data_IF_395242722285
#
_entry.id   IF_395242722285
#
_cell.length_a   1.000
_cell.length_b   1.000
_cell.length_c   1.000
_cell.angle_alpha   90.00
_cell.angle_beta   90.00
_cell.angle_gamma   90.00
#
_symmetry.space_group_name_H-M   'P 1'
#
loop_
_entity.id
_entity.type
_entity.pdbx_description
1 polymer ?
#
# COMPACT_ATOMS: atom_id res chain seq x y z
N UNK A 1 -0.49 5.09 -14.05
CA UNK A 1 -0.78 4.53 -12.95
C UNK A 1 -0.40 5.51 -11.70
N UNK A 2 0.41 6.46 -11.46
CA UNK A 2 1.15 7.23 -10.49
C UNK A 2 0.28 8.21 -10.39
N UNK A 3 -0.43 8.89 -11.34
CA UNK A 3 -1.59 10.18 -11.41
C UNK A 3 -2.96 9.69 -10.42
N UNK A 4 -3.30 8.59 -10.95
CA UNK A 4 -4.45 7.82 -10.11
C UNK A 4 -4.43 7.74 -8.72
N UNK A 5 -3.12 7.07 -8.67
CA UNK A 5 -2.52 7.26 -7.15
C UNK A 5 -2.82 8.51 -6.42
N UNK A 6 -2.74 9.34 -7.28
CA UNK A 6 -2.40 10.68 -6.32
C UNK A 6 -3.79 10.89 -6.18
N UNK A 7 -4.70 10.99 -7.18
CA UNK A 7 -5.95 11.39 -7.24
C UNK A 7 -6.76 10.98 -6.05
N UNK A 8 -6.68 9.50 -6.16
CA UNK A 8 -7.47 8.72 -4.89
C UNK A 8 -6.71 9.10 -3.65
N UNK A 9 -5.48 9.49 -3.69
CA UNK A 9 -4.94 9.75 -2.21
C UNK A 9 -5.46 10.89 -2.03
N UNK A 10 -5.32 11.90 -2.89
CA UNK A 10 -5.94 13.35 -2.50
C UNK A 10 -7.40 13.62 -1.81
N UNK A 11 -8.10 12.36 -2.66
CA UNK A 11 -10.19 12.29 -2.58
C UNK A 11 -9.94 11.73 -1.48
N UNK A 12 -9.82 10.76 -0.92
CA UNK A 12 -9.98 9.68 0.08
C UNK A 12 -8.91 9.42 1.86
N UNK A 13 -7.67 9.86 1.37
CA UNK A 13 -6.45 9.60 2.21
C UNK A 13 -5.74 11.09 2.70
N UNK A 14 -6.54 12.20 2.19
CA UNK A 14 -5.61 12.83 3.12
C UNK A 14 -4.35 13.38 1.89
N UNK A 15 -4.19 12.87 0.88
CA UNK A 15 -3.35 12.88 0.17
C UNK A 15 -2.14 12.35 0.39
N UNK A 16 -2.52 10.76 1.14
CA UNK A 16 -1.02 10.29 2.04
C UNK A 16 -1.27 8.71 1.22
N UNK A 17 -0.24 8.17 0.39
CA UNK A 17 0.26 6.79 0.23
C UNK A 17 1.62 6.51 0.50
N UNK A 18 1.76 5.03 0.49
CA UNK A 18 3.10 5.02 0.75
C UNK A 18 3.78 4.12 -0.10
N UNK A 19 4.93 4.54 -0.78
CA UNK A 19 5.34 3.25 -1.53
C UNK A 19 6.87 2.86 -0.88
N UNK A 20 6.72 1.88 -1.02
CA UNK A 20 8.45 0.93 -0.71
C UNK A 20 8.58 0.02 -1.66
N UNK A 21 10.38 0.94 -2.24
CA UNK A 21 11.34 0.11 -3.32
C UNK A 21 12.18 -1.51 -2.68
N UNK A 22 11.78 -2.22 -2.58
CA UNK A 22 12.73 -3.30 -2.49
C UNK A 22 13.25 -3.87 -3.96
N UNK A 23 14.45 -4.82 -4.01
CA UNK A 23 15.70 -4.98 -4.46
C UNK A 23 14.96 -5.94 -5.70
N UNK A 24 14.08 -6.57 -5.94
CA UNK A 24 13.27 -7.41 -6.78
C UNK A 24 11.55 -6.83 -7.03
N UNK A 25 10.83 -5.36 -5.96
CA UNK A 25 9.58 -5.37 -6.25
C UNK A 25 9.37 -3.83 -5.71
N UNK A 26 8.12 -3.46 -5.62
CA UNK A 26 7.56 -2.71 -5.44
C UNK A 26 6.64 -3.16 -4.40
N UNK A 27 5.90 -2.15 -3.28
CA UNK A 27 4.84 -2.68 -2.50
C UNK A 27 4.28 -0.98 -2.13
N UNK A 28 3.04 -0.69 -2.50
CA UNK A 28 2.47 0.36 -2.23
C UNK A 28 1.18 0.15 -1.28
N UNK A 29 0.52 1.21 -0.61
CA UNK A 29 -0.70 0.92 0.45
C UNK A 29 -0.48 2.68 0.26
N UNK A 30 -2.83 2.55 0.21
CA UNK A 30 -3.21 4.53 0.37
C UNK A 30 -3.21 4.40 1.45
N UNK A 31 -3.07 5.57 1.88
CA UNK A 31 -3.11 5.99 3.20
C UNK A 31 -1.75 6.29 4.19
N UNK A 32 -1.38 6.54 5.15
CA UNK A 32 -0.24 6.30 6.21
C UNK A 32 -0.24 4.99 7.47
N UNK A 33 0.52 4.29 7.25
CA UNK A 33 0.47 3.02 7.99
C UNK A 33 1.27 3.88 9.33
N UNK A 34 0.87 3.55 10.73
CA UNK A 34 1.16 3.82 11.78
C UNK A 34 2.57 3.26 12.03
N UNK A 35 2.69 2.08 12.28
CA UNK A 35 4.41 1.76 11.95
C UNK A 35 4.51 0.77 10.69
N UNK A 36 5.89 1.01 10.05
CA UNK A 36 6.65 0.04 9.03
C UNK A 36 7.92 -0.65 9.76
N UNK A 37 7.67 -1.98 9.56
CA UNK A 37 7.93 -3.21 10.08
C UNK A 37 8.17 -4.21 8.38
N UNK A 38 8.90 -5.35 8.80
CA UNK A 38 9.08 -6.05 7.86
C UNK A 38 7.92 -6.66 7.21
N UNK A 39 7.03 -7.26 8.77
CA UNK A 39 5.80 -8.17 8.41
C UNK A 39 4.55 -7.61 7.80
N UNK A 40 4.08 -5.97 8.44
CA UNK A 40 3.45 -5.58 8.42
C UNK A 40 3.19 -4.82 6.57
N UNK A 41 4.58 -4.92 6.24
CA UNK A 41 4.80 -4.36 4.13
C UNK A 41 4.32 -6.20 4.01
N UNK A 42 4.49 -6.94 4.59
CA UNK A 42 3.95 -8.37 3.57
C UNK A 42 2.79 -8.22 2.88
N UNK A 43 1.96 -7.52 3.69
CA UNK A 43 0.41 -7.26 3.41
C UNK A 43 0.09 -5.98 2.21
N UNK A 44 1.00 -4.92 2.57
CA UNK A 44 0.70 -3.68 1.42
C UNK A 44 0.68 -4.75 -0.40
N UNK A 45 0.24 -3.82 -0.85
CA UNK A 45 0.40 -4.55 -2.74
C UNK A 45 1.76 -4.56 -3.38
N UNK A 46 1.87 -5.59 -3.68
CA UNK A 46 3.15 -6.03 -4.45
C UNK A 46 3.20 -5.95 -5.61
N UNK A 47 4.16 -5.38 -6.73
CA UNK A 47 4.52 -5.45 -8.26
C UNK A 47 5.69 -5.69 -8.25
N UNK A 48 5.94 -6.31 -9.72
CA UNK A 48 7.33 -5.83 -9.67
C UNK A 48 7.89 -4.13 -10.77
N UNK A 49 6.79 -4.32 -10.91
CA UNK A 49 6.71 -2.57 -11.47
C UNK A 49 6.19 -1.79 -10.20
N UNK A 50 6.62 -0.42 -10.51
CA UNK A 50 5.32 0.64 -9.43
C UNK A 50 3.84 0.41 -10.02
N UNK A 51 3.87 0.53 -11.34
CA UNK A 51 2.73 0.57 -12.01
C UNK A 51 1.87 -0.89 -11.67
N UNK A 52 2.70 -1.44 -11.63
CA UNK A 52 1.80 -3.25 -11.17
C UNK A 52 1.37 -2.88 -9.82
N UNK A 53 2.42 -2.71 -8.67
CA UNK A 53 2.00 -1.95 -7.17
C UNK A 53 0.72 -1.51 -7.18
N UNK A 54 0.58 -0.11 -8.03
CA UNK A 54 0.01 0.64 -7.82
C UNK A 54 -1.48 0.13 -8.33
N UNK A 55 -1.58 0.00 -9.55
CA UNK A 55 -2.76 -1.63 -9.81
C UNK A 55 -3.45 -2.04 -8.72
N UNK A 56 -2.32 -2.67 -8.26
CA UNK A 56 -2.81 -4.14 -7.36
C UNK A 56 -3.40 -3.31 -6.63
N UNK A 57 -2.54 -2.00 -5.33
CA UNK A 57 -3.55 -1.25 -4.50
C UNK A 57 -4.80 -0.74 -4.79
N UNK A 58 -5.29 -0.39 -5.69
CA UNK A 58 -6.11 0.36 -6.55
C UNK A 58 -7.42 -0.85 -6.41
N UNK A 59 -7.01 -2.10 -7.46
CA UNK A 59 -8.11 -2.72 -7.82
C UNK A 59 -8.59 -4.21 -6.52
N UNK A 60 -7.63 -3.91 -5.41
CA UNK A 60 -7.76 -4.62 -3.86
C UNK A 60 -8.05 -3.73 -3.04
N UNK A 61 -8.22 -3.16 -3.41
CA UNK A 61 -8.34 -1.86 -2.29
C UNK A 61 -7.44 -1.83 -0.97
N UNK A 62 -6.47 -1.84 -1.34
CA UNK A 62 -4.94 -2.14 -0.12
C UNK A 62 -5.03 -0.82 0.81
N UNK A 63 -5.46 -0.48 1.33
CA UNK A 63 -4.83 0.77 2.18
C UNK A 63 -4.75 0.90 4.03
N UNK A 64 -4.15 0.96 4.41
CA UNK A 64 -4.28 1.13 5.78
C UNK A 64 -4.56 0.60 6.73
N UNK A 65 -6.04 1.09 6.54
CA UNK A 65 -6.47 -0.12 7.54
C UNK A 65 -6.93 -1.38 7.01
N UNK A 66 -6.89 -1.57 6.06
CA UNK A 66 -6.83 -3.25 5.56
C UNK A 66 -5.38 -3.59 5.96
N UNK A 67 -4.24 -3.20 5.88
CA UNK A 67 -3.48 -3.64 6.00
C UNK A 67 -3.04 -4.12 7.48
N UNK A 68 -3.84 -2.72 8.40
CA UNK A 68 -3.17 -2.58 9.62
C UNK A 68 -3.97 -3.91 10.30
N UNK A 69 -5.71 -3.98 9.78
CA UNK A 69 -6.46 -5.39 10.00
C UNK A 69 -5.63 -6.71 9.73
N UNK A 70 -5.27 -7.32 8.42
CA UNK A 70 -4.44 -7.80 8.09
C UNK A 70 -3.03 -8.34 9.09
N UNK A 71 -2.53 -7.39 9.28
CA UNK A 71 -1.72 -7.66 10.24
C UNK A 71 -1.72 -7.92 11.57
N UNK A 72 -3.03 -7.48 12.14
CA UNK A 72 -3.27 -7.72 13.53
C UNK A 72 -4.41 -9.31 13.54
N UNK A 73 -4.83 -9.66 12.64
CA UNK A 73 -5.49 -10.86 12.60
C UNK A 73 -4.26 -12.13 12.46
N UNK A 74 -3.29 -11.64 11.77
CA UNK A 74 -2.60 -13.13 11.09
C UNK A 74 -0.71 -12.47 12.18
N UNK A 75 -0.46 -11.87 12.72
CA UNK A 75 0.11 -11.41 14.04
C UNK A 75 0.33 -11.04 15.39
N UNK A 76 -0.77 -10.57 15.78
CA UNK A 76 -1.38 -10.41 17.20
C UNK A 76 -2.51 -11.32 17.48
#
# INVERSE_FOLDING_TARGET
MFDELVDLANKDYDGHFTILKFTTNYRVCLGTLHEINPLITLYMAKGKTLDEAIKNAIDNKIDCYKVDELFKENCL
#
